data_IF_971177678863
#
_entry.id   IF_971177678863
#
_cell.length_a   1.000
_cell.length_b   1.000
_cell.length_c   1.000
_cell.angle_alpha   90.00
_cell.angle_beta   90.00
_cell.angle_gamma   90.00
#
_symmetry.space_group_name_H-M   'P 1'
#
loop_
_entity.id
_entity.type
_entity.pdbx_description
1 polymer ?
#
# COMPACT_ATOMS: atom_id res chain seq x y z
N UNK A 1 19.90 -11.65 -30.12
CA UNK A 1 18.85 -12.42 -29.57
C UNK A 1 18.24 -10.44 -29.12
N UNK A 2 17.12 -10.69 -29.44
CA UNK A 2 16.06 -9.26 -29.20
C UNK A 2 15.67 -9.85 -27.76
N UNK A 3 16.04 -8.94 -26.83
CA UNK A 3 15.91 -8.81 -25.50
C UNK A 3 14.26 -8.35 -24.91
N UNK A 4 13.66 -8.49 -24.74
CA UNK A 4 12.52 -7.62 -24.13
C UNK A 4 12.62 -7.42 -23.15
N UNK A 5 12.96 -5.85 -22.80
CA UNK A 5 12.63 -5.30 -21.32
C UNK A 5 11.10 -6.01 -21.01
N UNK A 6 11.11 -6.83 -19.82
CA UNK A 6 9.76 -7.11 -19.16
C UNK A 6 9.22 -5.32 -19.17
N UNK A 7 7.70 -5.52 -20.00
CA UNK A 7 6.70 -4.62 -19.11
C UNK A 7 6.34 -5.01 -17.81
N UNK A 8 6.93 -3.11 -16.96
CA UNK A 8 5.87 -3.75 -15.83
C UNK A 8 4.21 -3.76 -16.04
N UNK A 9 3.80 -4.96 -15.64
CA UNK A 9 2.27 -5.28 -15.86
C UNK A 9 1.58 -4.00 -15.31
N UNK A 10 0.33 -3.78 -16.01
CA UNK A 10 -0.33 -2.44 -15.21
C UNK A 10 -0.68 -2.80 -13.49
N UNK A 11 -0.87 -1.33 -12.64
CA UNK A 11 -1.05 -1.44 -11.46
C UNK A 11 -2.34 -1.37 -11.05
N UNK A 12 -2.88 -2.31 -10.35
CA UNK A 12 -4.33 -2.58 -10.41
C UNK A 12 -4.78 -1.67 -9.27
N UNK A 13 -3.93 -1.73 -8.42
CA UNK A 13 -3.88 -0.51 -7.34
C UNK A 13 -4.45 0.85 -7.98
N UNK A 14 -3.47 1.50 -8.52
CA UNK A 14 -3.64 2.74 -8.86
C UNK A 14 -4.75 2.89 -9.61
N UNK A 15 -5.10 1.58 -10.83
CA UNK A 15 -6.06 2.08 -11.96
C UNK A 15 -7.51 2.09 -11.06
N UNK A 16 -7.33 1.12 -10.27
CA UNK A 16 -8.89 0.98 -9.17
C UNK A 16 -9.05 2.52 -8.45
N UNK A 17 -8.03 3.03 -7.90
CA UNK A 17 -7.87 4.40 -7.04
C UNK A 17 -8.94 5.48 -8.33
N UNK A 18 -8.40 5.21 -9.34
CA UNK A 18 -8.47 6.14 -10.30
C UNK A 18 -10.40 6.18 -10.44
N UNK A 19 -10.33 4.60 -11.10
CA UNK A 19 -11.66 4.49 -11.49
C UNK A 19 -12.82 3.89 -10.45
N UNK A 20 -12.27 4.08 -9.13
CA UNK A 20 -13.33 3.62 -8.16
C UNK A 20 -14.16 2.17 -8.39
N UNK A 21 -13.39 1.26 -8.99
CA UNK A 21 -13.04 -0.11 -9.19
C UNK A 21 -12.64 -0.94 -7.73
N UNK A 22 -13.26 -1.89 -7.42
CA UNK A 22 -13.19 -2.76 -6.25
C UNK A 22 -12.58 -3.79 -6.28
N UNK A 23 -11.24 -3.25 -5.43
CA UNK A 23 -10.45 -4.11 -5.97
C UNK A 23 -10.55 -5.44 -4.28
N UNK A 24 -9.68 -6.23 -4.40
CA UNK A 24 -9.34 -7.45 -2.87
C UNK A 24 -8.17 -7.79 -2.62
N UNK A 25 -7.66 -7.79 -1.17
CA UNK A 25 -5.96 -7.80 -0.84
C UNK A 25 -6.25 -8.27 0.49
N UNK A 26 -5.13 -8.62 0.49
CA UNK A 26 -4.71 -9.21 2.31
C UNK A 26 -3.70 -8.36 3.03
N UNK A 27 -3.78 -7.73 4.10
CA UNK A 27 -2.81 -6.94 4.70
C UNK A 27 -2.36 -8.08 5.81
N UNK A 28 -1.22 -8.11 5.21
CA UNK A 28 0.09 -9.32 5.63
C UNK A 28 1.47 -8.62 6.98
N UNK A 29 1.36 -9.49 8.35
CA UNK A 29 1.98 -8.79 9.30
C UNK A 29 3.53 -9.15 9.74
N UNK A 30 3.24 -10.65 8.80
CA UNK A 30 4.82 -11.72 8.68
C UNK A 30 5.26 -11.79 7.04
N UNK A 31 6.57 -12.49 7.37
CA UNK A 31 6.98 -13.07 5.86
C UNK A 31 6.03 -14.47 5.54
N UNK A 32 5.39 -14.70 5.04
CA UNK A 32 4.86 -16.07 4.24
C UNK A 32 4.55 -16.41 3.15
N UNK A 33 5.62 -16.54 2.09
CA UNK A 33 5.59 -16.82 0.97
C UNK A 33 4.17 -18.03 0.72
N UNK A 34 4.36 -18.73 0.86
CA UNK A 34 3.41 -20.01 0.75
C UNK A 34 1.86 -19.51 1.04
N UNK A 35 1.62 -18.46 1.89
CA UNK A 35 0.64 -17.84 2.50
C UNK A 35 0.13 -16.99 1.21
N UNK A 36 1.07 -16.35 0.57
CA UNK A 36 0.45 -15.32 -0.64
C UNK A 36 0.06 -16.46 -1.52
N UNK A 37 0.76 -17.46 -2.07
CA UNK A 37 0.23 -18.50 -2.96
C UNK A 37 -0.80 -19.04 -2.51
N UNK A 38 -1.48 -19.47 -1.79
CA UNK A 38 -2.26 -19.94 -1.46
C UNK A 38 -3.87 -18.95 -0.86
N UNK A 39 -3.38 -17.60 -0.96
CA UNK A 39 -4.21 -16.87 -0.90
C UNK A 39 -4.02 -15.86 -2.43
N UNK A 40 -3.92 -16.05 -2.96
CA UNK A 40 -3.76 -16.09 -4.54
C UNK A 40 -4.41 -16.94 -5.04
N UNK A 41 -4.99 -18.13 -4.72
CA UNK A 41 -5.81 -18.80 -5.41
C UNK A 41 -7.17 -18.24 -5.04
N UNK A 42 -7.75 -17.44 -4.24
CA UNK A 42 -8.97 -16.59 -3.95
C UNK A 42 -9.44 -15.47 -4.95
N UNK A 43 -8.05 -15.43 -5.65
CA UNK A 43 -9.06 -14.33 -6.44
C UNK A 43 -8.37 -12.73 -5.88
N UNK A 44 -7.48 -12.85 -4.95
CA UNK A 44 -6.65 -11.78 -4.72
C UNK A 44 -6.31 -10.42 -5.99
N UNK A 45 -6.65 -9.59 -5.93
CA UNK A 45 -6.03 -8.28 -6.71
C UNK A 45 -4.39 -7.94 -5.71
N UNK A 46 -4.32 -8.01 -5.47
CA UNK A 46 -3.07 -7.01 -4.14
C UNK A 46 -2.74 -8.19 -2.86
N UNK A 47 -1.35 -7.69 -2.00
CA UNK A 47 -1.14 -7.96 -1.14
C UNK A 47 -0.60 -6.73 -0.41
N UNK A 48 -0.74 -6.57 0.83
CA UNK A 48 -0.83 -5.05 2.02
C UNK A 48 0.54 -6.01 2.78
N UNK A 49 1.69 -5.42 2.30
CA UNK A 49 2.67 -5.37 3.52
C UNK A 49 3.04 -4.76 4.80
N UNK A 50 2.86 -4.57 5.88
CA UNK A 50 3.44 -3.75 6.66
C UNK A 50 4.65 -3.68 7.29
N UNK A 51 5.63 -2.62 6.89
CA UNK A 51 6.98 -2.59 7.18
C UNK A 51 6.67 -1.83 8.37
N UNK A 52 5.39 -1.26 9.16
CA UNK A 52 5.31 -0.99 10.37
C UNK A 52 5.75 -1.22 11.50
N UNK A 53 4.69 -1.81 11.45
CA UNK A 53 4.08 -2.73 12.56
C UNK A 53 4.39 -4.41 12.42
N UNK A 54 5.06 -4.96 11.18
CA UNK A 54 5.22 -5.93 10.86
C UNK A 54 6.51 -6.89 11.39
N UNK A 55 6.40 -8.01 11.03
CA UNK A 55 8.21 -8.48 11.01
C UNK A 55 8.99 -8.71 10.13
N UNK A 56 8.66 -7.81 8.85
CA UNK A 56 9.48 -7.78 7.39
C UNK A 56 10.83 -7.03 7.75
N UNK A 57 12.01 -8.02 7.22
CA UNK A 57 13.52 -7.38 7.24
C UNK A 57 13.29 -6.86 5.27
N UNK A 58 14.05 -6.18 4.40
CA UNK A 58 13.94 -5.98 3.41
C UNK A 58 14.03 -7.25 2.49
N UNK A 59 14.51 -8.57 3.05
CA UNK A 59 14.80 -9.78 2.18
C UNK A 59 13.35 -10.43 2.34
N UNK A 60 12.41 -10.03 3.56
CA UNK A 60 11.22 -10.89 3.39
C UNK A 60 10.27 -9.80 2.51
N UNK A 61 10.24 -8.45 2.35
CA UNK A 61 9.68 -7.74 1.38
C UNK A 61 9.72 -8.20 0.09
N UNK A 62 11.15 -8.39 -0.55
CA UNK A 62 11.41 -9.30 -1.54
C UNK A 62 11.43 -10.44 -2.14
N UNK A 63 10.89 -11.00 -0.97
CA UNK A 63 10.92 -12.81 -1.54
C UNK A 63 9.17 -12.75 -1.27
N UNK A 64 8.31 -11.58 -0.44
CA UNK A 64 7.15 -11.26 -0.58
C UNK A 64 6.29 -10.70 -1.43
N UNK A 65 7.43 -9.66 -2.85
CA UNK A 65 7.14 -9.40 -3.57
C UNK A 65 7.38 -10.48 -4.59
N UNK A 66 8.39 -11.26 -4.85
CA UNK A 66 8.42 -12.51 -5.67
C UNK A 66 7.09 -13.37 -5.84
N UNK A 67 6.97 -13.79 -4.76
CA UNK A 67 5.43 -14.66 -4.37
C UNK A 67 4.41 -13.90 -5.21
N UNK A 68 4.06 -13.10 -5.18
CA UNK A 68 3.02 -11.94 -5.49
C UNK A 68 3.11 -11.84 -6.96
N UNK A 69 4.17 -11.61 -7.42
CA UNK A 69 4.41 -11.40 -8.80
C UNK A 69 4.41 -12.55 -9.98
N UNK A 70 4.29 -13.91 -9.54
CA UNK A 70 4.26 -14.93 -10.12
C UNK A 70 2.92 -14.87 -10.04
N UNK A 71 1.83 -14.61 -9.03
CA UNK A 71 0.44 -14.96 -9.17
C UNK A 71 -0.53 -13.73 -9.64
N UNK A 72 0.44 -12.94 -10.28
CA UNK A 72 -0.14 -11.25 -10.78
C UNK A 72 -0.44 -11.16 -9.67
N UNK A 73 -0.53 -10.83 -8.62
CA UNK A 73 -0.56 -9.98 -7.66
C UNK A 73 0.02 -8.31 -7.54
N UNK A 74 -0.30 -7.50 -6.89
CA UNK A 74 0.29 -6.15 -6.94
C UNK A 74 0.88 -6.08 -5.41
N UNK A 75 2.21 -5.92 -5.32
CA UNK A 75 2.82 -5.73 -3.63
C UNK A 75 3.04 -4.05 -3.24
N UNK A 76 2.06 -4.04 -2.33
CA UNK A 76 2.13 -2.58 -1.95
C UNK A 76 2.67 -2.77 -0.34
N UNK A 77 2.85 -1.38 -0.54
CA UNK A 77 3.57 -1.43 1.49
C UNK A 77 3.42 -0.52 2.11
N UNK A 78 3.19 -0.51 3.51
CA UNK A 78 3.14 0.49 4.22
C UNK A 78 4.33 0.78 4.91
N UNK A 79 5.41 1.78 4.57
CA UNK A 79 6.58 1.66 5.34
C UNK A 79 6.68 2.38 6.60
N UNK A 80 8.49 2.39 7.12
CA UNK A 80 8.55 2.20 8.90
C UNK A 80 8.57 4.10 8.45
N UNK A 81 8.65 4.33 8.13
CA UNK A 81 8.81 5.85 7.45
C UNK A 81 8.96 6.58 6.79
N UNK A 82 8.71 8.00 6.51
CA UNK A 82 8.62 8.40 4.79
C UNK A 82 10.41 8.94 4.25
N UNK A 83 11.02 8.38 5.22
CA UNK A 83 12.50 9.23 4.34
C UNK A 83 13.21 8.28 3.06
N UNK A 84 13.85 8.87 2.43
CA UNK A 84 13.98 8.87 0.77
C UNK A 84 14.96 7.97 0.63
N UNK A 85 15.51 7.31 1.64
CA UNK A 85 16.96 5.95 1.70
C UNK A 85 15.21 4.70 2.28
N UNK A 86 14.14 4.52 2.93
CA UNK A 86 13.39 3.55 3.38
C UNK A 86 12.52 3.06 1.97
N UNK A 87 11.96 4.61 1.43
CA UNK A 87 11.21 4.36 0.36
C UNK A 87 12.25 3.77 -0.88
N UNK A 88 13.48 4.12 -0.98
CA UNK A 88 13.97 3.69 -2.49
C UNK A 88 13.80 2.18 -1.93
N UNK A 89 14.37 1.78 -0.66
CA UNK A 89 14.34 0.48 -0.59
C UNK A 89 13.36 -0.85 -0.38
N UNK A 90 12.47 -0.17 -0.21
CA UNK A 90 11.33 -0.82 -0.53
C UNK A 90 10.77 -0.67 -1.99
N UNK A 91 10.93 -0.14 -2.84
CA UNK A 91 10.77 -0.17 -4.19
C UNK A 91 11.49 -0.81 -4.94
N UNK A 92 12.64 -0.87 -4.60
CA UNK A 92 13.90 -1.81 -5.20
C UNK A 92 13.75 -3.27 -4.59
N UNK A 93 12.88 -3.55 -3.44
CA UNK A 93 12.71 -5.00 -3.44
C UNK A 93 11.24 -5.28 -3.99
N UNK A 94 11.17 -4.63 -4.93
CA UNK A 94 10.02 -5.09 -6.09
C UNK A 94 8.02 -4.63 -5.44
N UNK A 95 7.87 -3.45 -4.50
CA UNK A 95 7.03 -3.36 -4.02
C UNK A 95 6.43 -2.19 -4.92
N UNK A 96 5.23 -2.08 -5.62
CA UNK A 96 4.48 -1.40 -6.29
C UNK A 96 3.15 -0.27 -5.67
N UNK A 97 3.38 -0.12 -4.91
CA UNK A 97 2.75 0.77 -3.70
C UNK A 97 3.24 0.96 -2.84
N UNK A 98 3.29 1.97 -2.55
CA UNK A 98 3.67 3.03 -1.15
C UNK A 98 2.62 3.59 -0.19
N UNK A 99 2.34 2.99 1.02
CA UNK A 99 1.41 3.83 1.71
C UNK A 99 2.29 4.67 2.59
N UNK A 100 2.35 5.72 2.92
CA UNK A 100 3.19 6.46 3.93
C UNK A 100 2.08 7.19 5.30
N UNK A 101 3.23 6.21 5.96
CA UNK A 101 2.39 6.44 7.77
C UNK A 101 2.79 7.95 8.06
N UNK A 102 2.56 8.81 9.01
CA UNK A 102 2.40 9.72 9.76
C UNK A 102 2.67 11.28 9.06
N UNK A 103 1.78 11.55 7.82
CA UNK A 103 1.66 12.87 6.61
C UNK A 103 0.70 13.46 7.75
N UNK A 104 1.55 14.60 8.15
CA UNK A 104 0.94 15.90 8.80
C UNK A 104 0.56 17.13 8.02
N UNK A 105 1.04 17.11 7.14
CA UNK A 105 1.71 18.60 6.20
C UNK A 105 1.66 18.13 4.62
N UNK A 106 1.73 19.18 4.12
CA UNK A 106 1.32 18.62 2.76
C UNK A 106 2.77 18.64 2.14
N UNK A 107 4.39 19.48 3.33
CA UNK A 107 5.49 19.60 2.95
C UNK A 107 5.78 18.21 2.94
N UNK A 108 5.33 17.19 4.03
CA UNK A 108 5.64 15.76 4.29
C UNK A 108 5.41 14.79 3.29
N UNK A 109 4.27 15.17 2.76
CA UNK A 109 3.63 14.84 1.36
C UNK A 109 4.37 14.72 0.08
N UNK A 110 5.05 15.65 -0.17
CA UNK A 110 5.45 16.25 -1.08
C UNK A 110 7.18 15.82 -0.83
N UNK A 111 7.74 15.92 0.01
CA UNK A 111 9.18 14.87 0.54
C UNK A 111 8.59 13.50 0.29
N UNK A 112 7.57 12.86 0.61
CA UNK A 112 7.40 11.04 0.40
C UNK A 112 7.34 11.62 -1.48
N UNK A 113 6.35 12.47 -1.80
CA UNK A 113 6.73 11.39 -3.42
C UNK A 113 7.84 12.31 -3.99
N UNK A 114 8.87 13.25 -3.90
CA UNK A 114 10.13 13.48 -4.55
C UNK A 114 10.90 12.07 -4.07
N UNK A 115 10.59 11.06 -2.94
CA UNK A 115 11.54 9.56 -2.45
C UNK A 115 10.98 8.84 -3.74
N UNK A 116 9.65 8.97 -3.83
CA UNK A 116 9.37 7.95 -4.45
C UNK A 116 8.92 7.76 -6.29
N UNK A 117 9.12 8.79 -7.08
CA UNK A 117 9.20 9.36 -8.15
C UNK A 117 10.60 9.64 -8.83
N UNK A 118 10.81 8.81 -10.01
CA UNK A 118 12.09 9.29 -10.90
C UNK A 118 11.82 10.91 -11.44
N UNK A 119 12.78 11.80 -11.56
CA UNK A 119 13.09 12.61 -12.44
C UNK A 119 11.86 12.68 -14.17
N UNK A 120 11.08 13.59 -14.81
CA UNK A 120 10.95 15.30 -13.31
C UNK A 120 9.72 14.98 -12.47
N UNK A 121 9.42 14.13 -12.18
CA UNK A 121 8.27 14.25 -10.79
C UNK A 121 8.44 13.80 -9.84
N UNK A 122 9.52 13.87 -9.80
CA UNK A 122 10.23 13.02 -8.20
C UNK A 122 12.15 13.43 -8.37
N UNK A 123 13.08 13.13 -7.17
CA UNK A 123 14.30 12.59 -6.92
C UNK A 123 14.75 11.10 -6.55
N UNK A 124 14.15 10.22 -6.70
CA UNK A 124 14.29 9.04 -6.11
C UNK A 124 15.74 8.77 -6.64
N UNK A 125 16.66 8.03 -5.73
CA UNK A 125 17.88 7.40 -6.12
C UNK A 125 17.70 6.16 -7.23
N UNK A 126 18.80 6.63 -8.52
CA UNK A 126 18.84 5.10 -9.16
C UNK A 126 19.55 4.46 -8.76
N UNK A 127 19.25 3.16 -9.11
CA UNK A 127 20.20 1.80 -8.23
C UNK A 127 19.75 0.45 -8.94
N UNK A 128 20.26 -0.22 -8.24
CA UNK A 128 20.44 -1.72 -8.84
C UNK A 128 19.18 -2.77 -8.44
N UNK A 129 18.23 -1.98 -7.93
CA UNK A 129 16.69 -2.70 -7.25
C UNK A 129 15.89 -3.52 -8.31
N UNK A 130 15.75 -4.72 -7.63
CA UNK A 130 14.59 -5.24 -8.87
C UNK A 130 13.89 -4.94 -10.06
N UNK A 131 13.66 -3.62 -10.16
CA UNK A 131 13.02 -2.79 -11.31
C UNK A 131 13.71 -3.01 -12.17
N UNK A 132 15.35 -3.04 -11.92
CA UNK A 132 16.39 -2.66 -12.77
C UNK A 132 17.40 -4.27 -13.44
N UNK A 133 16.84 -5.82 -12.74
CA UNK A 133 17.47 -6.98 -12.67
C UNK A 133 17.41 -7.64 -13.77
N UNK A 134 16.68 -6.95 -15.20
CA UNK A 134 16.77 -7.07 -16.18
C UNK A 134 17.64 -6.65 -17.51
N UNK A 135 17.55 -6.70 -18.47
CA UNK A 135 17.93 -5.73 -19.39
C UNK A 135 17.01 -5.08 -20.08
N UNK A 136 17.63 -3.46 -20.09
CA UNK A 136 16.29 -2.51 -20.35
C UNK A 136 17.20 -1.86 -21.64
N UNK A 137 16.29 -2.31 -22.68
CA UNK A 137 17.26 -1.12 -24.04
C UNK A 137 16.66 0.01 -23.86
N UNK A 138 15.95 0.59 -23.42
CA UNK A 138 15.11 2.13 -23.11
C UNK A 138 15.26 2.78 -21.71
N UNK A 139 16.22 2.82 -21.09
CA UNK A 139 16.03 3.31 -19.86
C UNK A 139 15.71 4.63 -19.54
N UNK A 140 15.37 5.52 -20.37
CA UNK A 140 14.18 6.76 -19.82
C UNK A 140 12.59 5.92 -19.84
N UNK A 141 12.32 5.61 -20.58
CA UNK A 141 11.68 5.08 -20.92
C UNK A 141 10.44 3.76 -19.61
N UNK A 142 11.58 3.20 -19.12
CA UNK A 142 11.17 2.59 -18.13
C UNK A 142 11.41 3.38 -17.26
N UNK A 143 12.08 4.07 -16.87
CA UNK A 143 11.67 5.46 -15.50
C UNK A 143 10.44 5.65 -15.61
N UNK A 144 9.93 6.28 -16.48
CA UNK A 144 8.39 6.63 -16.83
C UNK A 144 7.63 5.49 -16.79
N UNK A 145 7.73 4.49 -16.77
CA UNK A 145 6.97 3.30 -17.14
C UNK A 145 6.95 2.96 -15.74
N UNK A 146 8.19 3.04 -14.56
CA UNK A 146 8.32 3.03 -12.91
C UNK A 146 6.91 3.82 -12.38
N UNK A 147 7.62 5.16 -12.61
CA UNK A 147 6.44 6.23 -12.14
C UNK A 147 4.83 6.34 -12.42
N UNK A 148 4.37 5.71 -13.41
CA UNK A 148 3.68 5.49 -14.18
C UNK A 148 2.76 4.18 -13.49
N UNK A 149 3.55 3.03 -12.84
CA UNK A 149 2.72 1.85 -12.13
C UNK A 149 3.26 2.01 -11.08
N UNK A 150 3.56 3.19 -10.25
CA UNK A 150 3.90 2.86 -8.27
C UNK A 150 2.32 3.31 -8.37
N UNK A 151 1.51 2.91 -7.13
CA UNK A 151 0.66 3.70 -6.28
C UNK A 151 0.98 4.58 -4.88
N UNK A 152 0.15 5.97 -4.96
CA UNK A 152 1.10 6.32 -3.70
C UNK A 152 -0.59 6.46 -3.30
N UNK A 153 -0.60 5.56 -1.76
CA UNK A 153 -1.30 5.98 -0.95
C UNK A 153 -0.45 7.03 0.66
N UNK A 154 -1.59 8.16 0.79
CA UNK A 154 -0.79 8.60 2.19
C UNK A 154 -1.84 8.41 2.97
N UNK A 155 -1.23 7.65 4.63
CA UNK A 155 -1.88 8.08 5.75
C UNK A 155 -2.19 9.02 6.86
N UNK A 156 -3.64 9.21 6.99
CA UNK A 156 -3.90 10.37 7.71
C UNK A 156 -4.34 10.17 8.95
N UNK A 157 -3.64 10.25 10.55
CA UNK A 157 -3.73 9.06 11.67
C UNK A 157 -3.31 10.08 12.52
N UNK A 158 -3.17 11.61 12.48
CA UNK A 158 -3.59 12.64 13.51
C UNK A 158 -4.34 14.11 13.18
N UNK A 159 -4.37 15.28 14.27
CA UNK A 159 -5.22 16.20 14.35
C UNK A 159 -4.75 16.95 12.82
N UNK A 160 -3.16 17.34 12.60
CA UNK A 160 -2.83 18.03 11.73
C UNK A 160 -2.80 17.19 10.23
N UNK A 161 -2.83 15.90 10.03
CA UNK A 161 -3.20 15.30 9.36
C UNK A 161 -4.82 15.64 8.40
N UNK A 162 -5.55 15.19 9.59
CA UNK A 162 -6.51 15.92 9.29
C UNK A 162 -7.45 16.79 8.63
N UNK A 163 -6.64 18.05 9.23
CA UNK A 163 -7.03 19.31 8.66
C UNK A 163 -6.27 20.07 7.36
N UNK A 164 -5.21 19.14 6.90
CA UNK A 164 -4.44 18.86 5.70
C UNK A 164 -5.17 18.30 4.73
N UNK A 165 -5.71 17.36 4.79
CA UNK A 165 -5.91 16.09 4.16
C UNK A 165 -6.16 16.29 2.77
N UNK A 166 -7.52 17.50 2.46
CA UNK A 166 -7.80 18.10 0.91
C UNK A 166 -6.95 18.50 0.48
N UNK A 167 -5.72 19.14 0.84
CA UNK A 167 -4.68 19.94 0.46
C UNK A 167 -3.88 18.82 0.09
N UNK A 168 -3.20 17.67 0.73
CA UNK A 168 -2.43 16.73 0.50
C UNK A 168 -3.22 15.82 -0.40
N UNK A 169 -4.47 15.57 -0.76
CA UNK A 169 -5.47 15.02 -1.59
C UNK A 169 -5.47 15.75 -2.61
N UNK A 170 -4.73 17.05 -3.25
CA UNK A 170 -4.68 18.10 -3.82
C UNK A 170 -3.64 17.42 -5.03
N UNK A 171 -2.76 16.99 -4.07
CA UNK A 171 -1.07 16.78 -4.59
C UNK A 171 -1.13 15.83 -5.94
N UNK A 172 -0.31 16.21 -7.02
CA UNK A 172 0.44 15.91 -7.97
C UNK A 172 0.70 14.04 -7.56
N UNK A 173 0.47 12.96 -7.84
CA UNK A 173 1.01 11.78 -7.53
C UNK A 173 0.45 11.12 -6.53
N UNK A 174 -0.31 11.84 -5.86
CA UNK A 174 -1.16 10.98 -4.72
C UNK A 174 -2.32 10.03 -5.48
N UNK A 175 -2.49 9.36 -5.11
CA UNK A 175 -3.76 8.44 -6.01
C UNK A 175 -4.93 8.03 -4.55
N UNK A 176 -4.42 7.94 -3.46
CA UNK A 176 -5.54 8.36 -2.43
C UNK A 176 -4.69 8.01 -1.51
N UNK A 177 -6.13 8.08 -0.03
CA UNK A 177 -5.69 8.58 1.24
C UNK A 177 -6.50 7.78 2.04
N UNK A 178 -5.46 7.31 3.07
CA UNK A 178 -6.40 6.26 4.20
C UNK A 178 -5.90 6.81 5.62
N UNK A 179 -7.07 6.54 6.47
CA UNK A 179 -6.77 6.69 7.91
C UNK A 179 -6.34 5.86 8.82
N UNK A 180 -5.30 6.48 9.73
CA UNK A 180 -5.08 5.46 10.49
C UNK A 180 -5.73 5.35 11.77
N UNK A 181 -6.96 4.92 12.13
CA UNK A 181 -7.93 4.92 13.59
C UNK A 181 -6.90 4.93 14.41
N UNK A 182 -6.27 3.77 14.96
CA UNK A 182 -5.43 3.64 16.44
C UNK A 182 -5.17 4.65 16.58
N UNK A 183 -4.05 5.25 15.59
CA UNK A 183 -3.21 6.74 15.82
C UNK A 183 -4.19 7.74 16.58
N UNK A 184 -4.85 7.84 14.98
CA UNK A 184 -6.05 9.05 15.11
C UNK A 184 -6.69 9.34 16.16
N UNK A 185 -7.22 7.70 16.55
CA UNK A 185 -7.77 7.88 17.98
C UNK A 185 -7.40 8.42 19.58
N UNK A 186 -6.12 8.10 19.45
CA UNK A 186 -5.11 8.62 20.73
C UNK A 186 -4.72 9.79 20.25
N UNK A 187 -4.46 10.67 19.31
CA UNK A 187 -4.83 11.66 18.59
C UNK A 187 -5.51 12.76 19.12
N UNK A 188 -6.84 12.15 19.17
CA UNK A 188 -7.87 12.60 19.45
C UNK A 188 -8.02 13.08 20.84
N UNK A 189 -7.61 11.83 21.97
CA UNK A 189 -8.19 12.02 23.56
C UNK A 189 -8.57 10.75 23.16
N UNK A 190 -9.48 9.72 22.43
CA UNK A 190 -9.93 8.63 22.88
C UNK A 190 -9.08 6.91 22.58
N UNK A 191 -7.95 6.93 23.12
CA UNK A 191 -6.55 6.11 22.86
C UNK A 191 -7.28 4.58 23.13
N UNK A 192 -7.03 3.75 21.86
CA UNK A 192 -7.70 2.12 22.46
C UNK A 192 -9.29 2.39 21.33
N UNK A 193 -10.12 3.61 21.09
CA UNK A 193 -11.47 3.52 20.71
C UNK A 193 -11.41 3.88 19.41
N UNK A 194 -10.81 3.30 18.51
CA UNK A 194 -10.98 3.79 17.00
C UNK A 194 -12.41 4.10 16.64
N UNK A 195 -13.02 2.98 17.37
CA UNK A 195 -14.48 3.42 16.60
C UNK A 195 -15.20 4.35 17.51
N UNK A 196 -14.99 5.03 18.58
CA UNK A 196 -15.78 6.13 18.99
C UNK A 196 -16.14 6.97 18.07
N UNK A 197 -17.18 7.79 18.38
CA UNK A 197 -18.09 8.58 17.49
C UNK A 197 -17.55 10.07 17.10
N UNK A 198 -16.49 10.06 17.89
CA UNK A 198 -16.27 11.64 17.33
C UNK A 198 -15.03 11.31 16.60
N UNK A 199 -13.81 10.07 16.56
CA UNK A 199 -13.30 9.85 15.72
C UNK A 199 -14.35 9.46 14.36
N UNK A 200 -15.24 8.73 14.44
CA UNK A 200 -15.85 8.95 13.47
C UNK A 200 -16.16 9.86 12.20
N UNK A 201 -17.32 10.82 13.43
CA UNK A 201 -17.22 12.17 12.29
C UNK A 201 -16.27 12.42 11.86
N UNK A 202 -14.74 12.99 12.60
CA UNK A 202 -13.82 13.43 12.38
C UNK A 202 -13.24 12.68 10.97
N UNK A 203 -13.43 11.92 10.76
CA UNK A 203 -12.73 10.68 9.65
C UNK A 203 -13.89 10.87 8.79
N UNK A 204 -14.66 11.20 8.87
CA UNK A 204 -16.17 11.26 7.36
C UNK A 204 -16.17 12.72 7.60
N UNK A 205 -15.76 13.76 7.90
CA UNK A 205 -15.71 15.14 7.80
C UNK A 205 -14.25 14.83 6.57
N UNK A 206 -13.18 14.46 7.07
CA UNK A 206 -11.82 14.79 6.26
C UNK A 206 -12.37 13.84 4.77
N UNK A 207 -12.70 12.80 4.93
CA UNK A 207 -13.52 12.01 3.47
C UNK A 207 -13.66 12.64 2.70
N UNK A 208 -14.63 13.28 2.84
CA UNK A 208 -15.61 14.37 1.93
C UNK A 208 -14.89 15.16 1.95
N UNK A 209 -13.66 15.68 2.05
CA UNK A 209 -13.25 16.98 2.05
C UNK A 209 -12.02 16.53 0.52
N UNK A 210 -12.00 14.96 1.26
CA UNK A 210 -10.42 14.41 0.25
C UNK A 210 -11.58 13.90 -1.20
N UNK A 211 -12.89 13.25 -1.00
CA UNK A 211 -13.62 13.59 -2.17
C UNK A 211 -13.45 14.31 -2.94
N UNK A 212 -14.47 15.64 -2.32
CA UNK A 212 -14.12 16.73 -2.84
C UNK A 212 -13.14 17.36 -3.65
N UNK A 213 -12.13 17.12 -3.18
CA UNK A 213 -11.05 17.42 -4.11
C UNK A 213 -10.68 16.21 -4.95
N UNK A 214 -11.15 14.80 -5.37
CA UNK A 214 -11.33 14.46 -6.53
C UNK A 214 -10.49 13.26 -6.55
N UNK A 215 -9.94 12.92 -5.02
CA UNK A 215 -9.55 11.71 -4.66
C UNK A 215 -10.16 10.42 -3.93
N UNK A 216 -9.91 8.94 -3.96
CA UNK A 216 -10.50 8.65 -3.36
C UNK A 216 -10.00 8.14 -2.35
N UNK A 217 -10.66 7.89 -0.62
CA UNK A 217 -9.97 6.90 0.34
C UNK A 217 -9.91 5.49 0.16
N UNK A 218 -9.39 5.06 1.04
CA UNK A 218 -9.27 3.10 0.74
C UNK A 218 -10.30 2.46 0.48
N UNK A 219 -10.73 3.09 1.48
CA UNK A 219 -12.42 2.49 1.75
C UNK A 219 -13.04 2.36 0.78
N UNK A 220 -13.15 3.44 -0.42
CA UNK A 220 -14.17 3.34 -0.87
C UNK A 220 -13.49 2.25 -2.20
N UNK A 221 -12.50 1.55 -2.42
CA UNK A 221 -12.19 0.60 -3.59
C UNK A 221 -12.03 -0.40 -3.12
N UNK A 222 -11.01 -0.61 -1.97
CA UNK A 222 -10.22 -1.58 -1.22
C UNK A 222 -10.95 -2.50 -0.35
N UNK A 223 -11.09 -3.58 -0.47
CA UNK A 223 -11.78 -4.36 0.57
C UNK A 223 -10.53 -5.54 1.24
N UNK A 224 -10.03 -5.17 2.18
CA UNK A 224 -8.77 -5.74 2.92
C UNK A 224 -9.07 -6.74 4.11
N UNK A 225 -9.20 -7.78 3.85
CA UNK A 225 -9.09 -8.74 5.09
C UNK A 225 -7.62 -8.54 5.42
N UNK A 226 -7.41 -8.63 7.21
CA UNK A 226 -6.40 -9.13 8.19
C UNK A 226 -5.54 -10.34 8.10
N UNK A 227 -4.96 -10.64 7.76
CA UNK A 227 -4.53 -12.30 7.79
C UNK A 227 -4.79 -12.74 9.31
N UNK A 228 -4.42 -11.98 10.33
CA UNK A 228 -4.73 -13.00 11.59
C UNK A 228 -6.06 -12.84 11.97
N UNK A 229 -6.86 -12.14 11.63
CA UNK A 229 -8.35 -12.26 11.43
C UNK A 229 -8.65 -13.16 10.34
N UNK A 230 -8.25 -13.49 9.68
CA UNK A 230 -8.29 -14.32 8.62
C UNK A 230 -8.46 -15.66 9.16
N UNK A 231 -6.92 -16.05 9.81
CA UNK A 231 -6.51 -17.20 10.29
C UNK A 231 -7.10 -17.63 11.85
N UNK A 232 -7.69 -16.87 12.77
CA UNK A 232 -8.49 -16.78 13.99
C UNK A 232 -10.05 -17.39 13.35
N UNK A 233 -10.80 -16.52 12.38
CA UNK A 233 -11.88 -16.95 12.00
C UNK A 233 -11.55 -18.46 11.25
N UNK A 234 -11.12 -18.82 10.22
CA UNK A 234 -11.01 -19.90 10.21
C UNK A 234 -10.88 -20.85 10.96
N UNK A 235 -9.89 -21.17 11.73
CA UNK A 235 -9.66 -21.73 13.10
C UNK A 235 -10.70 -21.84 14.07
N UNK A 236 -11.19 -21.21 14.41
CA UNK A 236 -12.54 -21.04 15.17
C UNK A 236 -14.09 -22.11 14.42
N UNK A 237 -13.92 -21.53 12.77
CA UNK A 237 -15.17 -22.36 12.20
C UNK A 237 -14.60 -23.83 12.19
N UNK A 238 -12.94 -24.08 12.18
CA UNK A 238 -12.95 -25.63 12.07
C UNK A 238 -13.00 -25.97 13.18
N UNK A 239 -12.80 -25.37 13.94
CA UNK A 239 -12.90 -26.31 15.80
C UNK A 239 -14.43 -26.28 15.94
N UNK A 240 -15.13 -25.28 15.44
CA UNK A 240 -16.40 -25.67 15.78
C UNK A 240 -17.05 -26.92 14.98
N UNK A 241 -16.67 -27.30 13.88
CA UNK A 241 -16.98 -28.33 13.34
C UNK A 241 -17.16 -29.89 14.22
N UNK A 242 -18.21 -30.64 13.89
CA UNK A 242 -18.05 -32.08 14.42
C UNK A 242 -16.82 -32.47 13.83
N UNK A 243 -15.92 -33.61 14.67
CA UNK A 243 -14.85 -34.73 13.77
C UNK A 243 -15.47 -35.33 12.77
N UNK A 244 -14.96 -34.44 11.32
CA UNK A 244 -15.38 -35.45 9.88
C UNK A 244 -13.55 -35.92 9.73
N UNK A 245 -13.71 -36.86 9.31
CA UNK A 245 -12.79 -37.38 8.44
C UNK A 245 -12.21 -36.43 7.58
N UNK A 246 -10.70 -35.52 7.84
CA UNK A 246 -10.22 -34.79 6.73
C UNK A 246 -10.45 -35.70 5.58
N UNK A 247 -10.84 -35.27 4.47
CA UNK A 247 -10.97 -35.02 3.18
C UNK A 247 -11.77 -36.34 2.52
#
# INVERSE_FOLDING_TARGET
MSYKTPRLGPNVVKRAAASRQTIKGCHLTFAAPPVIEVLASLGLDFIYLDGEHGTFDFKDIETACVAAERHDLVPIARVPDRTAPTITRFLDRGVRGIVVPHVDTVADAEEALDAIYFSPAGNRSFGGGRPFFTAIEDLPRHLTDCNDNVSVGIMIESVAGLEAADKIAALPGVDYLSFGLNDLAQALGFPGQPSHKEVARQVEAAANRIRAAGKPIREDFMKIAWINQVLLAGMRELMARPTALPY
#
